data_IF_683820413698
#
_entry.id   IF_683820413698
#
_cell.length_a   1.000
_cell.length_b   1.000
_cell.length_c   1.000
_cell.angle_alpha   90.00
_cell.angle_beta   90.00
_cell.angle_gamma   90.00
#
_symmetry.space_group_name_H-M   'P 1'
#
loop_
_entity.id
_entity.type
_entity.pdbx_description
1 polymer ?
#
# COMPACT_ATOMS: atom_id res chain seq x y z
N UNK A 1 -14.55 -5.31 -6.88
CA UNK A 1 -14.51 -6.33 -7.53
C UNK A 1 -13.03 -7.07 -6.65
N UNK A 2 -13.34 -8.54 -7.34
CA UNK A 2 -11.89 -9.64 -7.55
C UNK A 2 -11.67 -10.04 -8.43
N UNK A 3 -10.37 -10.41 -9.23
CA UNK A 3 -9.72 -10.76 -9.96
C UNK A 3 -8.92 -12.29 -9.17
N UNK A 4 -9.12 -13.52 -9.52
CA UNK A 4 -8.20 -14.07 -9.75
C UNK A 4 -6.94 -14.66 -11.13
N UNK A 5 -5.81 -14.53 -10.92
CA UNK A 5 -5.07 -14.56 -12.10
C UNK A 5 -3.64 -15.57 -11.83
N UNK A 6 -3.79 -17.37 -11.40
CA UNK A 6 -2.82 -17.82 -11.10
C UNK A 6 -2.97 -17.66 -9.19
N UNK A 7 -1.57 -17.66 -8.75
CA UNK A 7 -1.23 -17.09 -7.60
C UNK A 7 -1.66 -15.71 -7.13
N UNK A 8 -1.80 -15.43 -7.48
CA UNK A 8 -2.59 -13.32 -7.58
C UNK A 8 -3.95 -13.01 -7.47
N UNK A 9 -4.64 -12.60 -6.01
CA UNK A 9 -5.67 -12.07 -6.06
C UNK A 9 -5.83 -10.54 -6.09
N UNK A 10 -6.16 -10.04 -7.24
CA UNK A 10 -6.42 -8.37 -7.51
C UNK A 10 -7.43 -7.95 -7.26
N UNK A 11 -7.75 -6.84 -6.18
CA UNK A 11 -8.65 -6.50 -5.27
C UNK A 11 -9.19 -5.22 -6.04
N UNK A 12 -10.22 -4.46 -6.19
CA UNK A 12 -10.87 -3.51 -6.72
C UNK A 12 -11.88 -2.66 -5.58
N UNK A 13 -11.77 -1.52 -5.32
CA UNK A 13 -12.49 -1.47 -4.42
C UNK A 13 -12.45 -0.18 -4.21
N UNK A 14 -13.93 1.14 -3.49
CA UNK A 14 -13.97 2.32 -3.61
C UNK A 14 -13.32 2.43 -1.80
N UNK A 15 -12.41 3.32 -1.28
CA UNK A 15 -12.72 3.62 -0.39
C UNK A 15 -12.83 5.41 -0.03
N UNK A 16 -14.59 5.27 0.70
CA UNK A 16 -14.93 6.78 0.59
C UNK A 16 -14.40 7.37 1.82
N UNK A 17 -14.15 8.61 2.07
CA UNK A 17 -13.88 9.01 3.20
C UNK A 17 -14.81 9.63 3.99
N UNK A 18 -15.15 9.39 5.51
CA UNK A 18 -15.95 9.82 6.12
C UNK A 18 -16.60 11.36 5.99
N UNK A 19 -15.83 12.28 5.97
CA UNK A 19 -15.65 13.34 5.66
C UNK A 19 -14.93 13.80 4.60
N UNK A 20 -14.69 14.93 3.44
CA UNK A 20 -14.51 15.48 2.23
C UNK A 20 -13.06 15.87 3.25
N UNK A 21 -11.57 15.95 2.42
CA UNK A 21 -10.20 16.62 3.23
C UNK A 21 -10.02 17.33 2.45
N UNK A 22 -9.74 18.57 2.65
CA UNK A 22 -9.25 19.79 2.17
C UNK A 22 -7.77 19.52 1.62
N UNK A 23 -7.44 19.66 0.62
CA UNK A 23 -6.20 19.57 -0.20
C UNK A 23 -5.28 20.66 -0.46
N UNK A 24 -5.08 21.54 0.58
CA UNK A 24 -4.14 22.09 0.23
C UNK A 24 -3.14 22.43 1.92
N UNK A 25 -1.81 22.90 1.90
CA UNK A 25 -0.61 22.98 2.85
C UNK A 25 -1.08 21.27 3.91
N UNK A 26 -1.11 20.14 3.04
CA UNK A 26 -1.31 18.93 3.75
C UNK A 26 -0.52 18.06 3.20
N UNK A 27 -0.20 16.83 3.83
CA UNK A 27 0.65 15.64 3.29
C UNK A 27 -0.89 14.31 3.83
N UNK A 28 -1.19 13.75 2.51
CA UNK A 28 -1.75 12.94 3.09
C UNK A 28 -1.08 11.46 2.46
N UNK A 29 -1.35 10.24 2.95
CA UNK A 29 -0.44 8.79 2.94
C UNK A 29 -1.91 8.07 3.17
N UNK A 30 -1.29 6.87 2.38
CA UNK A 30 -2.35 5.66 2.03
C UNK A 30 -1.38 4.70 1.70
N UNK A 31 -1.56 3.30 2.38
CA UNK A 31 -0.97 1.95 2.73
C UNK A 31 -2.02 0.86 2.74
N UNK A 32 -1.96 0.31 2.62
CA UNK A 32 -2.53 -1.60 2.42
C UNK A 32 -1.87 -2.54 2.67
N UNK A 33 -2.17 -3.10 4.08
CA UNK A 33 -1.47 -4.07 4.43
C UNK A 33 -2.53 -5.37 5.07
N UNK A 34 -2.03 -6.24 5.33
CA UNK A 34 -2.33 -7.23 6.60
C UNK A 34 -1.53 -7.21 7.51
N UNK A 35 -2.37 -7.07 8.84
CA UNK A 35 -1.82 -6.74 9.80
C UNK A 35 -1.09 -8.35 10.55
N UNK A 36 -1.62 -9.32 10.05
CA UNK A 36 -1.55 -10.83 11.04
C UNK A 36 -0.72 -11.31 9.90
N UNK A 37 -0.83 -11.20 8.64
CA UNK A 37 -0.10 -11.58 7.47
C UNK A 37 1.39 -11.75 6.56
N UNK A 38 2.10 -12.12 6.75
CA UNK A 38 2.58 -11.42 5.47
C UNK A 38 2.05 -11.82 4.00
N UNK A 39 1.65 -10.98 3.40
CA UNK A 39 0.68 -10.60 2.22
C UNK A 39 1.54 -9.60 1.53
N UNK A 40 2.14 -10.07 0.21
CA UNK A 40 2.61 -8.94 -0.75
C UNK A 40 1.52 -7.88 -1.30
N UNK A 41 0.90 -7.49 -0.62
CA UNK A 41 0.17 -6.24 -1.38
C UNK A 41 0.41 -5.47 -2.23
N UNK A 42 0.40 -5.14 -3.76
CA UNK A 42 1.32 -4.18 -4.21
C UNK A 42 0.29 -3.46 -5.45
N UNK A 43 0.42 -2.34 -5.76
CA UNK A 43 -0.21 -1.51 -6.58
C UNK A 43 0.74 -1.84 -7.92
N UNK A 44 0.30 -2.73 -8.68
CA UNK A 44 1.03 -3.38 -9.63
C UNK A 44 1.77 -2.52 -11.04
N UNK A 45 1.68 -1.19 -10.95
CA UNK A 45 2.40 -0.07 -12.01
C UNK A 45 2.51 0.97 -11.51
N UNK A 46 3.11 2.19 -11.96
CA UNK A 46 2.87 3.27 -11.33
C UNK A 46 1.61 3.65 -12.34
N UNK A 47 0.62 3.38 -13.34
CA UNK A 47 -0.49 3.51 -13.56
C UNK A 47 -1.63 2.92 -12.73
N UNK A 48 -1.24 2.51 -11.59
CA UNK A 48 -1.97 1.89 -10.41
C UNK A 48 -2.88 2.99 -9.75
N UNK A 49 -2.07 3.81 -10.00
CA UNK A 49 -2.65 5.27 -9.11
C UNK A 49 -2.57 5.98 -10.13
N UNK A 50 -4.07 6.81 -10.02
CA UNK A 50 -4.41 8.22 -11.16
C UNK A 50 -4.40 9.29 -10.24
N UNK A 51 -3.40 9.89 -10.72
CA UNK A 51 -3.66 11.77 -9.53
C UNK A 51 -4.02 12.63 -10.88
N UNK A 52 -4.79 12.53 -12.14
CA UNK A 52 -4.91 13.39 -12.95
C UNK A 52 -6.15 14.01 -12.49
N UNK A 53 -7.09 13.66 -11.43
CA UNK A 53 -7.88 14.54 -10.45
C UNK A 53 -7.53 15.40 -9.18
N UNK A 54 -6.31 15.35 -9.22
CA UNK A 54 -5.40 16.22 -8.23
C UNK A 54 -5.49 17.44 -8.70
N UNK A 55 -5.72 18.53 -8.12
CA UNK A 55 -5.44 20.08 -8.16
C UNK A 55 -3.70 20.26 -8.74
N UNK A 56 -4.11 21.31 -9.25
CA UNK A 56 -2.32 21.80 -9.51
C UNK A 56 -1.23 22.05 -8.49
N UNK A 57 -1.70 22.54 -7.34
CA UNK A 57 -1.05 22.00 -6.29
C UNK A 57 -0.54 21.39 -5.30
N UNK A 58 -1.04 20.23 -5.72
CA UNK A 58 -1.37 18.64 -5.43
C UNK A 58 -0.51 17.89 -6.11
N UNK A 59 0.50 17.22 -5.50
CA UNK A 59 1.41 16.02 -6.48
C UNK A 59 0.94 14.79 -5.85
N UNK A 60 0.67 13.56 -6.49
CA UNK A 60 0.68 12.43 -6.14
C UNK A 60 1.61 11.71 -6.47
N UNK A 61 1.85 10.47 -5.61
CA UNK A 61 3.47 9.93 -5.93
C UNK A 61 3.77 8.12 -5.18
N UNK A 62 3.65 6.97 -5.95
CA UNK A 62 4.07 5.67 -5.42
C UNK A 62 5.34 5.49 -5.03
N UNK A 63 5.57 5.06 -3.56
CA UNK A 63 6.68 4.81 -3.03
C UNK A 63 7.05 3.20 -2.71
N UNK A 64 7.65 2.40 -3.42
CA UNK A 64 8.32 1.05 -3.04
C UNK A 64 8.45 1.19 -1.90
N UNK A 65 8.10 -0.43 -1.13
CA UNK A 65 8.45 -0.08 0.54
C UNK A 65 10.36 -0.25 0.42
N UNK A 66 10.97 0.26 1.51
CA UNK A 66 12.53 0.13 1.62
C UNK A 66 12.77 -1.13 2.44
N UNK A 67 12.85 -2.15 2.56
CA UNK A 67 12.96 -3.33 3.76
C UNK A 67 14.49 -4.03 3.40
N UNK A 68 15.26 -4.29 4.69
CA UNK A 68 16.71 -4.82 4.89
C UNK A 68 16.23 -6.12 4.35
N UNK A 69 18.08 -6.73 3.91
CA UNK A 69 17.47 -8.13 3.12
C UNK A 69 17.58 -9.39 4.13
N UNK A 70 17.42 -9.04 5.80
CA UNK A 70 17.69 -9.81 6.55
C UNK A 70 15.69 -9.96 6.85
N UNK A 71 15.01 -8.54 6.89
CA UNK A 71 13.52 -8.99 6.69
C UNK A 71 12.92 -9.31 6.44
N UNK A 72 13.48 -9.26 4.44
CA UNK A 72 12.90 -10.42 3.60
C UNK A 72 13.47 -11.82 3.87
N UNK A 73 14.59 -11.92 4.54
CA UNK A 73 14.83 -13.67 4.07
C UNK A 73 13.80 -14.01 5.59
N UNK A 74 13.52 -13.30 6.62
CA UNK A 74 12.62 -13.80 7.42
C UNK A 74 11.32 -13.75 6.98
N UNK A 75 10.75 -13.11 6.11
CA UNK A 75 9.55 -12.91 5.61
C UNK A 75 9.26 -14.18 5.05
N UNK A 76 10.13 -14.57 4.10
CA UNK A 76 10.43 -15.86 3.13
C UNK A 76 10.40 -17.20 3.69
N UNK A 77 11.30 -16.92 4.93
CA UNK A 77 10.84 -18.51 5.98
C UNK A 77 9.89 -18.28 6.68
N UNK A 78 8.80 -17.57 6.70
CA UNK A 78 7.49 -18.25 7.58
C UNK A 78 6.69 -19.23 6.70
N UNK A 79 6.39 -20.15 7.20
CA UNK A 79 5.36 -21.02 6.60
C UNK A 79 4.25 -20.14 6.32
N UNK A 80 3.61 -20.79 5.32
CA UNK A 80 2.41 -19.95 5.53
C UNK A 80 1.04 -19.91 6.11
N UNK A 81 1.42 -20.72 7.14
CA UNK A 81 0.39 -21.23 8.42
C UNK A 81 1.21 -20.32 9.79
N UNK A 82 2.55 -19.87 9.47
CA UNK A 82 2.95 -18.96 10.68
C UNK A 82 2.58 -17.42 10.68
N UNK A 83 2.36 -17.25 11.98
CA UNK A 83 2.24 -15.50 12.02
C UNK A 83 3.52 -15.26 12.41
N UNK A 84 3.54 -13.88 12.22
CA UNK A 84 4.98 -12.91 13.05
C UNK A 84 4.37 -12.93 14.31
N UNK A 85 5.58 -12.29 15.30
CA UNK A 85 4.81 -12.78 16.24
C UNK A 85 4.37 -10.77 17.00
N UNK A 86 4.42 -10.12 16.01
CA UNK A 86 4.06 -8.59 15.69
C UNK A 86 3.38 -8.20 14.56
N UNK A 87 2.42 -7.34 14.59
CA UNK A 87 1.96 -7.04 13.64
C UNK A 87 2.85 -5.97 12.28
N UNK A 88 3.79 -5.84 12.79
CA UNK A 88 4.54 -4.76 11.73
C UNK A 88 4.98 -5.44 10.89
N UNK A 89 4.94 -6.68 10.12
CA UNK A 89 5.71 -7.18 9.23
C UNK A 89 4.57 -6.45 7.96
N UNK A 90 3.91 -6.72 7.69
CA UNK A 90 2.82 -6.05 7.10
C UNK A 90 3.25 -4.76 6.25
N UNK A 91 2.99 -3.98 7.16
CA UNK A 91 3.08 -2.31 7.35
C UNK A 91 4.88 -2.33 5.98
N UNK A 92 5.75 -2.96 6.75
CA UNK A 92 7.17 -2.52 6.66
C UNK A 92 7.29 -3.07 4.92
N UNK A 93 6.20 -3.98 3.99
CA UNK A 93 6.23 -4.41 2.81
C UNK A 93 5.60 -3.95 2.03
N UNK A 94 4.83 -3.14 2.75
CA UNK A 94 3.25 -1.79 2.20
C UNK A 94 3.98 -0.91 1.44
N UNK A 95 3.79 -0.21 -0.24
CA UNK A 95 3.82 0.18 -0.38
C UNK A 95 2.72 1.94 -0.25
N UNK A 96 3.26 2.81 -0.25
CA UNK A 96 3.06 4.29 0.08
C UNK A 96 2.27 5.40 -1.12
N UNK A 97 1.17 5.69 -1.05
CA UNK A 97 0.96 6.39 -1.86
C UNK A 97 1.03 7.80 -0.80
N UNK A 98 1.42 8.85 -1.64
CA UNK A 98 1.99 10.34 -0.89
C UNK A 98 1.24 11.16 -1.28
N UNK A 99 -0.23 12.16 -1.35
CA UNK A 99 -0.55 13.05 -1.87
C UNK A 99 -0.22 14.70 -1.30
N UNK A 100 0.87 15.13 -1.77
CA UNK A 100 1.23 16.49 -1.34
C UNK A 100 0.92 17.82 -2.35
N UNK A 101 0.36 18.59 -1.04
CA UNK A 101 -0.61 19.80 -1.72
C UNK A 101 0.37 21.33 -0.97
N UNK A 102 0.54 21.83 -1.76
CA UNK A 102 1.10 22.76 -1.31
C UNK A 102 0.17 24.24 -1.29
#
# INVERSE_FOLDING_TARGET
GINVQGLQLQYYFDVPLAHPQKLEKNTFSLQTYDPTYYVAMTYTSKSAVDFSALSKNCQGKLIEPNVDEKIQAYASSLDKSQKNEDDSLGVMFAQKIIIQCE
#
